data_IF_444613399074
#
_entry.id   IF_444613399074
#
_cell.length_a   1.000
_cell.length_b   1.000
_cell.length_c   1.000
_cell.angle_alpha   90.00
_cell.angle_beta   90.00
_cell.angle_gamma   90.00
#
_symmetry.space_group_name_H-M   'P 1'
#
loop_
_entity.id
_entity.type
_entity.pdbx_description
1 polymer ?
#
# COMPACT_ATOMS: atom_id res chain seq x y z
N UNK A 1 50.96 2.32 21.01
CA UNK A 1 50.48 1.98 19.27
C UNK A 1 50.98 0.11 19.02
N UNK A 2 50.36 -0.94 18.49
CA UNK A 2 50.88 -1.11 17.42
C UNK A 2 51.24 -1.05 16.38
N UNK A 3 52.56 -2.20 15.79
CA UNK A 3 52.67 -1.49 14.43
C UNK A 3 51.58 -1.96 13.65
N UNK A 4 51.55 -0.80 12.30
CA UNK A 4 50.66 -1.60 11.35
C UNK A 4 51.22 -2.82 10.71
N UNK A 5 52.23 -3.40 10.60
CA UNK A 5 52.67 -4.47 10.02
C UNK A 5 52.28 -5.50 10.83
N UNK A 6 52.49 -5.23 12.70
CA UNK A 6 51.67 -6.29 13.48
C UNK A 6 50.15 -7.05 13.61
N UNK A 7 49.77 -5.56 13.05
CA UNK A 7 48.03 -5.91 13.39
C UNK A 7 47.95 -6.36 11.45
N UNK A 8 48.64 -6.14 10.15
CA UNK A 8 48.84 -6.82 9.22
C UNK A 8 48.54 -8.15 9.35
N UNK A 9 49.63 -8.88 10.03
CA UNK A 9 49.96 -10.13 10.06
C UNK A 9 49.34 -10.61 10.81
N UNK A 10 48.63 -10.14 12.08
CA UNK A 10 47.18 -10.82 13.25
C UNK A 10 45.95 -11.16 11.83
N UNK A 11 45.76 -9.82 11.59
CA UNK A 11 44.35 -9.58 10.97
C UNK A 11 44.27 -10.70 9.43
N UNK A 12 45.54 -10.65 9.11
CA UNK A 12 45.74 -11.50 7.44
C UNK A 12 45.61 -10.10 6.79
N UNK A 13 44.89 -8.92 6.78
CA UNK A 13 45.02 -7.80 5.74
C UNK A 13 46.21 -7.26 5.16
N UNK A 14 45.73 -6.54 4.44
CA UNK A 14 47.07 -5.69 3.58
C UNK A 14 47.24 -4.27 4.81
N UNK A 15 48.91 -4.00 4.54
CA UNK A 15 48.88 -3.18 5.18
C UNK A 15 48.31 -1.49 5.06
N UNK A 16 47.96 -1.82 3.78
CA UNK A 16 46.90 -0.55 2.80
C UNK A 16 45.61 -0.46 3.56
N UNK A 17 45.11 -1.54 4.03
CA UNK A 17 43.92 -1.68 4.41
C UNK A 17 43.68 -0.91 6.10
N UNK A 18 44.92 -1.40 6.90
CA UNK A 18 45.07 -1.48 8.30
C UNK A 18 45.12 0.57 7.68
N UNK A 19 45.90 0.92 7.83
CA UNK A 19 46.46 2.32 7.32
C UNK A 19 45.10 2.87 7.18
N UNK A 20 44.16 2.65 6.13
CA UNK A 20 42.86 3.30 5.85
C UNK A 20 41.88 3.30 6.53
N UNK A 21 41.86 2.53 7.40
CA UNK A 21 40.74 2.00 8.36
C UNK A 21 41.23 2.97 9.88
N UNK A 22 42.53 3.16 10.18
CA UNK A 22 43.04 3.76 11.46
C UNK A 22 43.00 4.85 10.81
N UNK A 23 43.28 5.77 9.63
CA UNK A 23 43.05 7.07 9.17
C UNK A 23 41.60 7.51 8.96
N UNK A 24 40.69 6.53 8.47
CA UNK A 24 39.10 6.91 8.08
C UNK A 24 38.32 7.08 9.67
N UNK A 25 38.86 6.22 11.32
CA UNK A 25 38.55 6.29 12.13
C UNK A 25 39.12 7.69 12.69
N UNK A 26 40.62 8.06 12.44
CA UNK A 26 40.85 9.38 13.06
C UNK A 26 40.08 10.81 12.67
N UNK A 27 39.69 10.49 11.70
CA UNK A 27 38.98 11.52 10.80
C UNK A 27 37.55 11.80 11.50
N UNK A 28 36.70 10.18 11.24
CA UNK A 28 35.49 10.01 11.64
C UNK A 28 34.97 9.92 12.88
N UNK A 29 35.94 9.09 13.89
CA UNK A 29 35.81 8.82 15.25
C UNK A 29 34.57 7.64 15.47
N UNK A 30 34.31 6.97 14.06
CA UNK A 30 33.74 5.82 14.21
C UNK A 30 33.72 4.62 13.14
N UNK A 31 33.64 3.41 13.16
CA UNK A 31 33.21 2.71 12.43
C UNK A 31 32.15 2.37 11.46
N UNK A 32 31.51 2.81 11.71
CA UNK A 32 30.06 2.89 11.01
C UNK A 32 30.26 2.90 9.70
N UNK A 33 29.48 2.41 8.95
CA UNK A 33 29.20 2.05 7.27
C UNK A 33 28.59 3.76 6.88
N UNK A 34 29.54 4.21 6.02
CA UNK A 34 28.74 5.97 5.84
C UNK A 34 27.87 5.69 4.85
N UNK A 35 26.75 6.49 5.03
CA UNK A 35 25.64 6.72 3.90
C UNK A 35 26.12 7.16 2.17
N UNK A 36 25.97 5.92 1.82
CA UNK A 36 26.41 5.92 -0.03
C UNK A 36 24.87 6.61 -0.50
N UNK A 37 25.73 7.89 -1.28
CA UNK A 37 24.55 8.30 -2.22
C UNK A 37 24.16 7.16 -2.84
N UNK A 38 22.80 6.70 -3.17
CA UNK A 38 22.20 5.71 -4.42
C UNK A 38 22.51 6.28 -5.66
N UNK A 39 22.22 5.50 -6.33
CA UNK A 39 22.17 5.74 -8.03
C UNK A 39 21.26 7.22 -8.43
N UNK A 40 21.25 7.61 -8.75
CA UNK A 40 20.17 9.04 -8.83
C UNK A 40 18.82 8.57 -9.63
N UNK A 41 17.38 8.95 -9.34
CA UNK A 41 16.55 8.52 -9.96
C UNK A 41 16.13 8.52 -11.56
N UNK A 42 15.71 7.58 -12.50
CA UNK A 42 15.77 8.14 -13.96
C UNK A 42 14.44 8.96 -14.46
N UNK A 43 13.35 9.21 -13.30
CA UNK A 43 12.79 10.12 -13.65
C UNK A 43 12.96 11.24 -12.73
N UNK A 44 12.36 12.65 -13.21
CA UNK A 44 12.23 14.25 -12.25
C UNK A 44 11.03 14.06 -11.57
N UNK A 45 10.97 15.01 -10.71
CA UNK A 45 9.61 15.21 -9.92
C UNK A 45 8.29 15.66 -10.59
N UNK A 46 8.62 16.57 -12.06
CA UNK A 46 7.94 17.13 -12.67
C UNK A 46 7.32 15.87 -13.65
N UNK A 47 7.87 14.92 -14.29
CA UNK A 47 7.59 13.81 -14.87
C UNK A 47 6.88 12.89 -13.46
N UNK A 48 6.92 12.96 -12.17
CA UNK A 48 6.29 11.85 -11.39
C UNK A 48 4.80 12.48 -10.94
N UNK A 49 4.51 13.82 -11.29
CA UNK A 49 3.33 14.72 -11.22
C UNK A 49 2.54 14.27 -12.52
N UNK A 50 3.04 14.43 -13.32
CA UNK A 50 2.45 13.88 -15.05
C UNK A 50 1.90 12.36 -14.46
N UNK A 51 2.73 11.31 -14.47
CA UNK A 51 2.42 10.09 -13.92
C UNK A 51 1.16 10.14 -13.21
N UNK A 52 1.60 10.27 -11.96
CA UNK A 52 0.64 10.40 -10.75
C UNK A 52 -1.06 10.79 -11.90
N UNK A 53 -0.78 11.93 -12.23
CA UNK A 53 -2.10 12.54 -12.68
C UNK A 53 -2.93 11.89 -14.02
N UNK A 54 -2.09 11.43 -14.71
CA UNK A 54 -2.42 10.36 -15.53
C UNK A 54 -2.72 9.24 -15.13
N UNK A 55 -2.32 8.55 -14.28
CA UNK A 55 -2.76 7.67 -13.98
C UNK A 55 -4.06 7.60 -13.05
N UNK A 56 -4.44 8.58 -12.49
CA UNK A 56 -5.26 9.04 -11.47
C UNK A 56 -6.94 9.12 -12.78
N UNK A 57 -6.68 9.55 -13.53
CA UNK A 57 -7.59 9.87 -14.92
C UNK A 57 -7.40 8.36 -15.39
N UNK A 58 -6.39 7.71 -16.11
CA UNK A 58 -6.89 6.53 -17.00
C UNK A 58 -6.34 5.49 -15.73
N UNK A 59 -7.47 4.75 -15.21
CA UNK A 59 -7.27 3.40 -14.63
C UNK A 59 -6.58 2.09 -15.71
N UNK A 60 -5.40 2.45 -16.28
CA UNK A 60 -4.80 1.42 -16.96
C UNK A 60 -3.59 0.65 -16.09
N UNK A 61 -4.28 -0.50 -16.03
CA UNK A 61 -3.67 -1.60 -15.13
C UNK A 61 -1.66 -1.99 -15.87
N UNK A 62 -1.35 -1.24 -16.70
CA UNK A 62 -0.43 -1.73 -17.54
C UNK A 62 0.93 -0.16 -17.44
N UNK A 63 1.66 -0.32 -16.36
CA UNK A 63 2.44 0.49 -16.11
C UNK A 63 3.99 0.04 -16.35
N UNK A 64 4.78 0.49 -16.79
CA UNK A 64 6.49 0.12 -16.40
C UNK A 64 6.58 -0.24 -14.88
N UNK A 65 7.36 -1.51 -14.82
CA UNK A 65 7.96 -1.40 -13.24
C UNK A 65 8.42 0.04 -12.68
N UNK A 66 9.31 0.73 -13.42
CA UNK A 66 9.54 2.35 -12.76
C UNK A 66 8.52 3.31 -12.42
N UNK A 67 7.26 3.28 -13.31
CA UNK A 67 5.93 4.06 -13.27
C UNK A 67 5.45 3.06 -11.73
N UNK A 68 5.24 2.04 -11.65
CA UNK A 68 4.38 1.46 -10.62
C UNK A 68 5.34 2.07 -9.35
N UNK A 69 6.40 1.71 -9.31
CA UNK A 69 7.03 1.80 -8.23
C UNK A 69 6.89 3.85 -7.86
N UNK A 70 7.30 4.57 -8.93
CA UNK A 70 6.27 6.02 -8.56
C UNK A 70 4.99 5.70 -7.85
N UNK A 71 4.28 5.28 -8.55
CA UNK A 71 2.96 4.85 -8.03
C UNK A 71 2.56 4.77 -6.60
N UNK A 72 3.34 4.15 -6.21
CA UNK A 72 3.50 3.00 -4.91
C UNK A 72 4.10 4.19 -4.03
N UNK A 73 5.00 4.73 -3.99
CA UNK A 73 5.95 6.09 -3.31
C UNK A 73 4.65 7.07 -3.27
N UNK A 74 4.02 7.48 -4.19
CA UNK A 74 3.04 8.54 -4.27
C UNK A 74 1.72 7.85 -3.24
N UNK A 75 1.74 6.35 -3.12
CA UNK A 75 0.61 6.24 -2.14
C UNK A 75 -0.71 5.55 -3.19
N UNK A 76 -0.16 5.33 -4.22
CA UNK A 76 -1.13 4.71 -5.32
C UNK A 76 -1.06 3.44 -5.35
N UNK A 77 -2.05 2.47 -4.96
CA UNK A 77 -2.12 0.99 -4.93
C UNK A 77 -2.60 0.42 -6.41
N UNK A 78 -2.16 -0.08 -7.28
CA UNK A 78 -3.40 -1.27 -7.71
C UNK A 78 -4.49 -1.97 -7.07
N UNK A 79 -5.50 -1.72 -6.96
CA UNK A 79 -6.63 -1.94 -6.40
C UNK A 79 -7.33 -3.04 -7.77
N UNK A 80 -8.22 -3.47 -7.29
CA UNK A 80 -9.27 -4.67 -8.06
C UNK A 80 -10.61 -4.22 -8.04
N UNK A 81 -11.34 -3.61 -8.69
CA UNK A 81 -12.51 -3.01 -8.79
C UNK A 81 -13.63 -5.03 -8.46
N UNK A 82 -14.39 -4.81 -6.95
CA UNK A 82 -15.21 -5.51 -7.10
C UNK A 82 -16.68 -6.08 -8.33
N UNK A 83 -16.65 -7.09 -8.41
CA UNK A 83 -17.58 -7.04 -10.06
C UNK A 83 -19.14 -6.86 -9.45
N UNK A 84 -19.94 -6.06 -9.49
CA UNK A 84 -21.40 -5.63 -9.53
C UNK A 84 -22.21 -6.21 -10.49
N UNK A 85 -23.58 -6.77 -10.35
CA UNK A 85 -24.59 -6.85 -11.15
C UNK A 85 -25.10 -5.31 -11.87
N UNK A 86 -25.16 -5.22 -12.95
CA UNK A 86 -25.78 -3.84 -13.17
C UNK A 86 -26.83 -3.55 -12.32
N UNK A 87 -27.39 -3.19 -11.81
CA UNK A 87 -28.57 -2.38 -11.17
C UNK A 87 -29.15 -1.14 -11.88
N UNK A 88 -30.48 -1.76 -12.95
CA UNK A 88 -31.25 -0.20 -13.30
C UNK A 88 -31.78 0.30 -11.88
N UNK A 89 -31.88 1.74 -12.44
CA UNK A 89 -32.54 2.87 -11.52
C UNK A 89 -33.73 2.23 -10.71
N UNK A 90 -34.45 1.80 -11.30
CA UNK A 90 -35.45 1.37 -10.83
C UNK A 90 -35.40 0.09 -9.48
N UNK A 91 -34.67 -0.70 -9.73
CA UNK A 91 -34.15 -1.48 -8.95
C UNK A 91 -33.51 -1.06 -7.96
N UNK A 92 -32.11 -0.09 -8.32
CA UNK A 92 -31.92 0.28 -6.85
C UNK A 92 -33.14 0.89 -5.83
N UNK A 93 -33.91 1.82 -6.52
CA UNK A 93 -35.03 2.60 -5.92
C UNK A 93 -35.76 1.19 -4.75
N UNK A 94 -36.17 0.29 -5.60
CA UNK A 94 -36.88 -0.59 -4.97
C UNK A 94 -35.59 -0.99 -3.83
N UNK A 95 -34.61 -1.33 -3.75
CA UNK A 95 -33.58 -1.74 -2.87
C UNK A 95 -33.50 -1.17 -1.88
N UNK A 96 -33.64 -0.07 -2.04
CA UNK A 96 -33.08 1.22 -1.02
C UNK A 96 -34.38 1.59 0.09
N UNK A 97 -35.93 1.56 -1.01
CA UNK A 97 -36.55 1.45 0.60
C UNK A 97 -37.15 0.36 0.89
N UNK A 98 -36.36 -0.76 0.51
CA UNK A 98 -36.98 -1.93 1.05
C UNK A 98 -35.95 -2.17 2.16
N UNK A 99 -34.68 -1.86 1.70
CA UNK A 99 -34.08 -1.15 3.13
C UNK A 99 -33.93 -0.35 3.97
N UNK A 100 -34.82 0.82 4.05
CA UNK A 100 -35.06 1.16 4.70
C UNK A 100 -36.53 1.08 5.51
N UNK A 101 -37.68 0.38 5.35
CA UNK A 101 -38.49 -0.28 5.52
C UNK A 101 -38.48 -1.53 6.67
N UNK A 102 -36.62 -2.25 6.70
CA UNK A 102 -36.28 -3.20 7.48
C UNK A 102 -35.42 -2.74 8.18
N UNK A 103 -34.38 -1.58 8.39
CA UNK A 103 -33.80 -1.16 9.41
C UNK A 103 -33.96 -1.48 10.54
N UNK A 104 -35.10 -1.59 10.99
CA UNK A 104 -35.18 -1.77 12.85
C UNK A 104 -35.08 -3.27 12.84
N UNK A 105 -35.13 -3.94 11.64
CA UNK A 105 -35.65 -5.26 11.94
C UNK A 105 -34.14 -5.81 13.19
N UNK A 106 -34.64 -6.78 14.12
CA UNK A 106 -34.14 -7.20 15.08
C UNK A 106 -33.21 -8.75 14.61
N UNK A 107 -31.87 -9.28 15.33
CA UNK A 107 -31.49 -10.21 14.97
C UNK A 107 -32.15 -11.47 14.29
N UNK A 108 -33.21 -11.59 15.31
CA UNK A 108 -34.13 -12.83 15.35
C UNK A 108 -35.17 -12.91 14.52
N UNK A 109 -35.60 -12.04 14.21
CA UNK A 109 -36.43 -11.90 12.88
C UNK A 109 -36.01 -11.76 11.74
N UNK A 110 -34.63 -11.37 11.73
CA UNK A 110 -33.36 -11.89 10.70
C UNK A 110 -33.11 -13.22 10.37
N UNK A 111 -32.88 -13.85 11.75
CA UNK A 111 -32.74 -15.59 11.54
C UNK A 111 -34.10 -16.21 10.86
N UNK A 112 -35.45 -15.59 11.28
CA UNK A 112 -36.76 -16.56 10.91
C UNK A 112 -36.87 -15.83 9.17
N UNK A 113 -35.96 -15.09 8.71
CA UNK A 113 -36.25 -14.57 7.21
C UNK A 113 -34.91 -15.88 6.62
N UNK A 114 -33.83 -15.79 7.05
CA UNK A 114 -32.49 -16.91 6.53
C UNK A 114 -32.97 -18.14 6.53
N UNK A 115 -34.07 -18.76 7.24
CA UNK A 115 -34.01 -20.37 7.38
C UNK A 115 -35.18 -20.66 5.95
N UNK A 116 -35.39 -19.57 5.31
CA UNK A 116 -36.96 -19.85 4.18
C UNK A 116 -36.45 -19.94 3.32
N UNK A 117 -35.09 -19.18 2.58
CA UNK A 117 -34.77 -18.93 1.15
C UNK A 117 -33.08 -18.93 0.69
N UNK A 118 -33.14 -19.84 -0.33
CA UNK A 118 -31.58 -20.26 -0.92
C UNK A 118 -31.15 -19.18 -1.67
N UNK A 119 -31.88 -17.77 -1.59
CA UNK A 119 -31.71 -16.64 -2.36
C UNK A 119 -30.64 -15.64 -2.08
N UNK A 120 -29.90 -16.15 -1.39
CA UNK A 120 -29.63 -15.14 -0.05
C UNK A 120 -28.53 -13.98 -0.51
N UNK A 121 -27.61 -14.39 -1.78
CA UNK A 121 -26.19 -13.59 -2.29
C UNK A 121 -26.60 -12.26 -2.66
N UNK A 122 -27.83 -12.11 -3.10
CA UNK A 122 -28.16 -11.08 -4.15
C UNK A 122 -28.64 -9.26 -3.08
N UNK A 123 -29.34 -9.75 -1.95
CA UNK A 123 -29.77 -8.86 -1.07
C UNK A 123 -28.90 -8.78 0.25
N UNK A 124 -27.92 -9.06 0.85
CA UNK A 124 -27.13 -9.12 1.34
C UNK A 124 -26.01 -7.78 1.20
N UNK A 125 -25.35 -7.88 0.06
CA UNK A 125 -24.49 -6.77 -0.35
C UNK A 125 -25.37 -5.20 -0.52
N UNK A 126 -26.30 -5.21 -0.57
CA UNK A 126 -26.88 -3.65 -0.35
C UNK A 126 -26.65 -3.57 1.29
N UNK A 127 -27.30 -4.06 1.76
CA UNK A 127 -27.43 -4.29 3.61
C UNK A 127 -25.80 -4.18 4.09
N UNK A 128 -25.13 -4.87 4.07
CA UNK A 128 -23.79 -4.78 4.46
C UNK A 128 -22.93 -3.37 3.97
N UNK A 129 -23.23 -3.34 2.63
CA UNK A 129 -22.65 -1.51 2.52
C UNK A 129 -23.33 -0.48 3.16
N UNK A 130 -24.89 -0.43 3.32
CA UNK A 130 -25.15 0.71 3.94
C UNK A 130 -24.81 0.41 5.46
N UNK A 131 -24.83 -0.40 6.35
CA UNK A 131 -24.20 -0.21 7.62
C UNK A 131 -22.32 -0.03 8.03
N UNK A 132 -21.88 -0.36 6.94
CA UNK A 132 -20.69 0.22 6.44
C UNK A 132 -20.51 1.40 6.40
N UNK A 133 -21.13 2.26 6.02
CA UNK A 133 -20.91 3.56 5.80
C UNK A 133 -21.42 4.65 6.73
N UNK A 134 -21.82 4.32 7.68
CA UNK A 134 -22.11 4.61 9.24
C UNK A 134 -21.22 4.55 10.11
N UNK A 135 -19.85 3.41 9.52
CA UNK A 135 -18.93 3.11 10.64
C UNK A 135 -17.34 4.46 10.82
N UNK A 136 -17.56 4.84 9.16
CA UNK A 136 -16.51 5.93 8.83
C UNK A 136 -16.46 7.58 8.85
N UNK A 137 -17.90 7.27 9.64
CA UNK A 137 -17.75 9.20 10.28
C UNK A 137 -17.30 9.11 11.61
N UNK A 138 -16.73 8.38 12.80
CA UNK A 138 -16.86 8.48 14.36
C UNK A 138 -15.52 8.24 14.33
N UNK A 139 -14.23 8.62 13.51
CA UNK A 139 -12.67 8.72 13.69
C UNK A 139 -11.89 9.95 13.37
#
# INVERSE_FOLDING_TARGET
LSSIRKMSRTLKVSSSAVAKSIKGYDETGSHEDRHRKGRPRVTSAGEDKFIRVTSLRNYTSQHQLSVQRRLCESGLHGRISAKKPLLKDTNMKKRLAWAKKHDQWTLDRWKSFWLLHDFFIVLMSSLLFHKNRKRKTLE
#
